data_IF_085640257497
#
_entry.id   IF_085640257497
#
_cell.length_a   1.000
_cell.length_b   1.000
_cell.length_c   1.000
_cell.angle_alpha   90.00
_cell.angle_beta   90.00
_cell.angle_gamma   90.00
#
_symmetry.space_group_name_H-M   'P 1'
#
loop_
_entity.id
_entity.type
_entity.pdbx_description
1 polymer ?
#
# COMPACT_ATOMS: atom_id res chain seq x y z
N UNK A 1 -48.25 -10.43 9.75
CA UNK A 1 -47.49 -10.16 8.45
C UNK A 1 -45.81 -10.47 8.75
N UNK A 2 -46.05 -11.52 8.73
CA UNK A 2 -44.64 -12.93 9.02
C UNK A 2 -43.02 -12.12 8.50
N UNK A 3 -42.40 -11.80 9.27
CA UNK A 3 -41.27 -11.76 8.74
C UNK A 3 -40.49 -12.91 8.44
N UNK A 4 -40.61 -13.14 7.18
CA UNK A 4 -40.01 -14.20 6.35
C UNK A 4 -38.30 -13.91 6.92
N UNK A 5 -37.82 -15.03 7.66
CA UNK A 5 -36.24 -15.35 7.95
C UNK A 5 -35.41 -15.61 7.29
N UNK A 6 -35.04 -14.72 6.05
CA UNK A 6 -34.02 -14.91 4.57
C UNK A 6 -32.85 -15.42 5.64
N UNK A 7 -32.69 -16.71 5.64
CA UNK A 7 -31.20 -17.61 6.12
C UNK A 7 -30.30 -17.24 5.26
N UNK A 8 -29.39 -16.66 5.00
CA UNK A 8 -28.59 -16.56 3.67
C UNK A 8 -27.86 -17.95 3.77
N UNK A 9 -27.63 -19.06 3.14
CA UNK A 9 -26.79 -20.14 3.10
C UNK A 9 -25.42 -19.68 2.83
N UNK A 10 -24.70 -18.15 1.95
CA UNK A 10 -23.63 -17.90 1.96
C UNK A 10 -23.28 -16.94 2.56
N UNK A 11 -23.66 -16.87 4.09
CA UNK A 11 -22.91 -15.72 4.83
C UNK A 11 -22.24 -16.71 5.51
N UNK A 12 -21.25 -17.36 5.15
CA UNK A 12 -19.56 -17.61 5.51
C UNK A 12 -19.01 -16.23 6.23
N UNK A 13 -19.11 -15.74 7.71
CA UNK A 13 -18.69 -14.96 8.07
C UNK A 13 -17.12 -15.55 7.58
N UNK A 14 -16.53 -15.53 6.48
CA UNK A 14 -14.89 -15.38 6.20
C UNK A 14 -13.86 -14.33 7.06
N UNK A 15 -13.47 -14.68 8.24
CA UNK A 15 -12.32 -14.09 8.57
C UNK A 15 -11.69 -13.29 8.31
N UNK A 16 -11.23 -11.96 8.01
CA UNK A 16 -10.75 -11.47 7.69
C UNK A 16 -9.23 -12.15 7.00
N UNK A 17 -8.56 -12.96 8.01
CA UNK A 17 -7.65 -13.20 8.00
C UNK A 17 -8.02 -14.51 6.50
N UNK A 18 -8.58 -15.32 6.35
CA UNK A 18 -9.31 -16.45 5.49
C UNK A 18 -9.19 -14.83 4.11
N UNK A 19 -10.14 -14.23 4.07
CA UNK A 19 -9.19 -12.93 2.79
C UNK A 19 -7.80 -13.39 2.47
N UNK A 20 -7.35 -12.63 3.43
CA UNK A 20 -6.18 -12.07 3.71
C UNK A 20 -4.93 -13.57 3.36
N UNK A 21 -5.19 -14.38 3.44
CA UNK A 21 -4.58 -15.67 3.16
C UNK A 21 -5.08 -15.90 1.68
N UNK A 22 -6.36 -15.96 0.94
CA UNK A 22 -6.72 -16.07 -0.64
C UNK A 22 -5.79 -14.89 -1.24
N UNK A 23 -5.26 -13.69 -0.70
CA UNK A 23 -4.57 -12.87 -1.71
C UNK A 23 -2.91 -12.85 -1.41
N UNK A 24 -2.76 -14.23 -0.51
CA UNK A 24 -1.13 -13.95 0.01
C UNK A 24 -0.53 -15.16 -0.96
N UNK A 25 -0.78 -16.25 -1.94
CA UNK A 25 -0.26 -16.30 -2.82
C UNK A 25 0.14 -15.83 -4.26
N UNK A 26 -0.66 -14.68 -4.36
CA UNK A 26 -0.68 -13.42 -5.08
C UNK A 26 0.51 -12.29 -4.61
N UNK A 27 0.57 -12.22 -4.03
CA UNK A 27 1.61 -11.27 -2.79
C UNK A 27 2.94 -11.86 -3.47
N UNK A 28 2.57 -13.24 -2.70
CA UNK A 28 3.73 -14.19 -2.53
C UNK A 28 4.97 -14.13 -4.19
N UNK A 29 4.42 -14.36 -5.13
CA UNK A 29 4.89 -14.53 -6.91
C UNK A 29 6.22 -12.84 -7.14
N UNK A 30 5.49 -11.67 -6.16
CA UNK A 30 7.14 -10.96 -5.95
C UNK A 30 6.79 -10.32 -4.70
N UNK A 31 7.73 -11.68 -3.74
CA UNK A 31 8.20 -11.34 -2.10
C UNK A 31 8.97 -9.91 -2.46
N UNK A 32 10.25 -10.77 -3.08
CA UNK A 32 11.54 -9.57 -2.97
C UNK A 32 11.05 -8.46 -3.30
N UNK A 33 10.41 -7.53 -4.14
CA UNK A 33 9.78 -6.48 -4.57
C UNK A 33 9.00 -5.80 -3.69
N UNK A 34 7.85 -6.53 -2.95
CA UNK A 34 7.63 -6.18 -2.04
C UNK A 34 8.14 -5.64 -1.14
N UNK A 35 8.97 -6.56 -0.50
CA UNK A 35 9.52 -6.31 0.78
C UNK A 35 10.60 -5.28 0.70
N UNK A 36 11.01 -5.07 -0.31
CA UNK A 36 12.25 -3.89 -1.18
C UNK A 36 11.50 -2.83 -1.08
N UNK A 37 9.97 -2.60 -1.34
CA UNK A 37 9.10 -1.63 -1.55
C UNK A 37 8.83 -1.05 0.07
N UNK A 38 8.53 -2.12 0.52
CA UNK A 38 8.18 -1.83 2.37
C UNK A 38 9.25 -1.40 2.44
N UNK A 39 10.48 -1.57 2.68
CA UNK A 39 11.40 -1.48 3.30
C UNK A 39 12.04 0.27 3.07
N UNK A 40 11.66 0.43 1.34
CA UNK A 40 11.85 1.86 0.75
C UNK A 40 10.66 2.33 1.61
N UNK A 41 9.93 2.56 1.59
CA UNK A 41 8.87 2.99 1.88
C UNK A 41 8.85 3.60 3.75
N UNK A 42 9.39 2.55 4.13
CA UNK A 42 9.72 2.52 5.62
C UNK A 42 11.17 4.10 5.81
N UNK A 43 11.84 3.85 4.80
CA UNK A 43 12.97 4.43 4.59
C UNK A 43 12.53 6.04 4.79
N UNK A 44 11.85 5.84 3.51
CA UNK A 44 11.07 7.41 3.23
C UNK A 44 10.43 7.94 4.36
N UNK A 45 9.37 7.22 4.99
CA UNK A 45 9.05 7.72 6.24
C UNK A 45 10.07 8.15 7.36
N UNK A 46 10.70 7.64 7.47
CA UNK A 46 11.73 7.89 8.61
C UNK A 46 12.37 9.55 8.59
N UNK A 47 12.85 9.39 6.91
CA UNK A 47 13.22 10.51 6.50
C UNK A 47 12.63 11.92 6.76
N UNK A 48 11.60 11.46 6.40
CA UNK A 48 10.37 13.03 6.76
C UNK A 48 10.35 13.03 8.12
N UNK A 49 10.47 12.41 9.19
CA UNK A 49 10.60 12.46 10.90
C UNK A 49 11.73 13.16 10.74
N UNK A 50 12.81 13.30 10.05
CA UNK A 50 14.09 13.53 10.68
C UNK A 50 13.90 15.64 10.61
N UNK A 51 13.43 16.01 9.39
CA UNK A 51 12.88 17.15 9.41
C UNK A 51 12.29 18.21 10.31
N UNK A 52 11.00 17.85 11.12
CA UNK A 52 10.79 18.57 11.94
C UNK A 52 11.46 18.58 13.56
N UNK A 53 12.10 17.16 13.44
CA UNK A 53 13.22 17.01 14.80
C UNK A 53 14.72 18.00 14.51
N UNK A 54 15.26 18.50 13.05
CA UNK A 54 16.06 19.09 13.11
C UNK A 54 15.48 20.87 13.14
N UNK A 55 14.47 21.16 12.53
CA UNK A 55 13.67 22.29 13.28
C UNK A 55 13.43 22.49 14.37
N UNK A 56 12.75 21.88 14.94
CA UNK A 56 12.76 21.75 16.71
C UNK A 56 13.96 21.82 17.48
N UNK A 57 15.01 21.25 17.20
CA UNK A 57 16.06 21.28 17.40
C UNK A 57 17.00 23.03 17.65
N UNK A 58 16.76 23.35 16.09
CA UNK A 58 17.07 24.69 15.71
C UNK A 58 16.19 25.75 16.60
N UNK A 59 15.18 25.41 16.80
CA UNK A 59 13.86 26.57 17.26
C UNK A 59 14.59 26.47 18.74
N UNK A 60 14.64 25.26 19.45
CA UNK A 60 15.08 25.31 20.91
C UNK A 60 16.34 25.73 21.29
N UNK A 61 17.53 25.67 20.50
CA UNK A 61 18.96 26.40 20.62
C UNK A 61 18.45 27.99 20.58
N UNK A 62 17.87 28.21 19.82
CA UNK A 62 17.46 29.84 19.74
C UNK A 62 17.02 30.07 20.58
N UNK A 63 16.24 29.58 21.29
CA UNK A 63 15.09 30.06 22.49
C UNK A 63 15.80 30.15 23.80
N UNK A 64 16.99 29.22 24.17
CA UNK A 64 17.23 28.60 25.32
C UNK A 64 18.40 28.75 25.77
N UNK A 65 19.30 27.94 25.16
CA UNK A 65 20.68 27.09 25.62
C UNK A 65 21.97 27.45 24.63
N UNK A 66 22.77 28.08 24.88
CA UNK A 66 23.94 28.22 24.38
C UNK A 66 24.65 27.13 23.62
N UNK A 67 23.99 26.64 23.28
CA UNK A 67 24.66 25.41 22.05
C UNK A 67 25.17 26.82 20.92
N UNK A 68 26.56 26.64 20.98
CA UNK A 68 27.30 27.45 20.40
C UNK A 68 27.08 26.70 18.52
N UNK A 69 25.85 27.51 17.80
CA UNK A 69 25.08 27.43 16.62
C UNK A 69 26.64 28.12 15.76
N UNK A 70 28.04 26.80 15.60
CA UNK A 70 28.80 26.96 15.30
C UNK A 70 28.43 26.69 13.81
N UNK A 71 28.17 27.84 12.94
CA UNK A 71 27.92 27.53 11.45
C UNK A 71 27.93 26.07 10.62
N UNK A 72 29.44 25.67 11.28
CA UNK A 72 30.14 24.20 10.58
C UNK A 72 29.13 23.13 11.23
N UNK A 73 28.34 23.11 12.23
CA UNK A 73 27.35 22.21 12.72
C UNK A 73 26.07 22.23 11.54
N UNK A 74 25.99 23.37 11.66
CA UNK A 74 24.31 23.62 10.92
C UNK A 74 24.54 22.95 9.13
N UNK A 75 25.84 23.43 8.65
CA UNK A 75 26.26 23.13 7.57
C UNK A 75 26.59 21.74 7.44
N UNK A 76 26.79 20.72 8.01
CA UNK A 76 26.99 19.18 8.25
C UNK A 76 25.75 18.70 8.08
N UNK A 77 24.96 19.25 9.24
CA UNK A 77 23.49 18.89 9.64
C UNK A 77 23.03 19.12 8.32
N UNK A 78 22.81 19.91 7.73
CA UNK A 78 22.59 20.06 6.09
C UNK A 78 22.51 19.11 4.96
N UNK A 79 23.82 19.47 4.61
CA UNK A 79 25.01 18.32 4.19
C UNK A 79 24.19 16.97 3.95
N UNK A 80 24.20 16.02 5.63
CA UNK A 80 23.68 15.18 6.12
C UNK A 80 21.99 15.20 5.17
N UNK A 81 21.23 15.74 5.72
CA UNK A 81 20.20 15.60 5.28
C UNK A 81 19.63 16.12 3.83
N UNK A 82 20.82 16.74 3.15
CA UNK A 82 20.29 16.79 1.89
C UNK A 82 20.37 15.60 1.02
N UNK A 83 22.22 15.19 1.62
CA UNK A 83 22.25 13.28 0.76
C UNK A 83 20.92 11.94 1.54
N UNK A 84 19.96 12.37 2.55
CA UNK A 84 19.08 11.44 2.63
C UNK A 84 18.15 11.68 2.12
N UNK A 85 18.12 12.73 1.64
CA UNK A 85 16.84 13.88 0.39
C UNK A 85 17.49 13.00 -0.84
N UNK A 86 18.39 12.78 -1.06
CA UNK A 86 18.91 12.16 -2.76
C UNK A 86 18.36 11.02 -2.45
N UNK A 87 18.76 10.02 -1.58
CA UNK A 87 18.50 8.51 -0.73
C UNK A 87 16.92 8.55 -1.20
N UNK A 88 16.05 9.19 -0.39
CA UNK A 88 14.76 9.59 -0.52
C UNK A 88 14.01 9.47 -1.90
N UNK A 89 14.73 10.63 -2.72
CA UNK A 89 13.97 10.60 -3.94
C UNK A 89 14.16 9.52 -4.65
N UNK A 90 15.61 8.74 -4.80
CA UNK A 90 15.74 7.67 -5.31
C UNK A 90 14.36 6.57 -5.06
N UNK A 91 14.55 6.28 -3.72
CA UNK A 91 13.54 5.57 -3.26
C UNK A 91 12.13 5.81 -3.77
N UNK A 92 12.02 7.04 -3.79
CA UNK A 92 10.09 7.13 -4.01
C UNK A 92 10.21 6.91 -5.76
N UNK A 93 11.41 7.23 -6.78
CA UNK A 93 11.56 6.92 -7.69
C UNK A 93 10.96 5.01 -7.56
N UNK A 94 12.00 4.09 -7.34
CA UNK A 94 11.70 3.14 -7.32
C UNK A 94 10.24 2.89 -6.73
N UNK A 95 10.13 3.04 -5.57
CA UNK A 95 8.34 2.18 -5.49
C UNK A 95 7.58 3.01 -6.80
N UNK A 96 7.56 3.92 -7.08
CA UNK A 96 7.07 4.33 -7.56
C UNK A 96 6.54 4.06 -9.36
N UNK A 97 7.79 3.67 -9.95
CA UNK A 97 8.01 2.82 -11.37
C UNK A 97 7.61 1.31 -10.73
N UNK A 98 8.70 0.24 -10.26
CA UNK A 98 8.81 -0.99 -10.18
C UNK A 98 7.87 -1.41 -9.00
N UNK A 99 7.42 -0.73 -8.26
CA UNK A 99 6.04 -0.99 -7.04
C UNK A 99 4.98 -0.45 -7.56
N UNK A 100 4.76 0.07 -8.66
CA UNK A 100 2.94 0.36 -9.24
C UNK A 100 3.17 -0.74 -10.69
N UNK A 101 4.69 -1.01 -11.05
CA UNK A 101 4.17 -1.84 -11.99
C UNK A 101 3.90 -3.61 -11.57
N UNK A 102 4.37 -3.45 -10.20
CA UNK A 102 4.35 -4.85 -9.51
C UNK A 102 3.03 -5.14 -9.64
N UNK A 103 2.12 -3.78 -8.52
CA UNK A 103 0.78 -4.02 -7.91
C UNK A 103 0.02 -4.17 -8.99
N UNK A 104 0.06 -3.44 -10.67
CA UNK A 104 -0.81 -3.32 -11.99
C UNK A 104 -0.56 -5.10 -12.33
N UNK A 105 0.40 -5.66 -12.12
CA UNK A 105 0.50 -7.44 -12.43
C UNK A 105 -0.61 -8.16 -11.19
N UNK A 106 -0.17 -7.73 -10.18
CA UNK A 106 -1.15 -8.49 -8.77
C UNK A 106 -2.59 -7.88 -9.36
N UNK A 107 -3.15 -6.98 -9.64
CA UNK A 107 -4.32 -6.46 -9.98
C UNK A 107 -5.25 -7.14 -10.93
N UNK A 108 -4.17 -7.25 -12.12
CA UNK A 108 -4.52 -7.73 -13.53
C UNK A 108 -4.65 -9.41 -12.79
N UNK A 109 -3.55 -10.24 -12.32
CA UNK A 109 -4.09 -11.34 -12.19
C UNK A 109 -4.83 -12.03 -11.43
N UNK A 110 -5.03 -10.84 -10.30
CA UNK A 110 -6.74 -11.16 -9.46
C UNK A 110 -7.68 -10.79 -10.65
N UNK A 111 -7.68 -10.18 -10.89
CA UNK A 111 -9.15 -10.05 -11.81
C UNK A 111 -8.98 -10.65 -12.61
N UNK A 112 -8.07 -11.44 -13.53
CA UNK A 112 -8.50 -12.53 -14.35
C UNK A 112 -8.81 -13.70 -13.75
N UNK A 113 -8.52 -13.83 -12.41
CA UNK A 113 -8.72 -15.47 -11.85
C UNK A 113 -10.21 -15.08 -11.70
N UNK A 114 -10.64 -13.68 -11.04
CA UNK A 114 -12.64 -13.48 -10.79
C UNK A 114 -13.20 -13.48 -12.36
N UNK A 115 -12.79 -13.21 -13.38
CA UNK A 115 -13.09 -13.27 -14.39
C UNK A 115 -13.06 -14.83 -15.15
N UNK A 116 -12.48 -15.46 -14.62
CA UNK A 116 -12.55 -17.36 -15.33
C UNK A 116 -13.71 -17.84 -14.32
N UNK A 117 -13.61 -17.94 -13.14
CA UNK A 117 -14.06 -18.35 -12.25
C UNK A 117 -15.74 -17.47 -12.34
N UNK A 118 -15.95 -16.65 -13.02
CA UNK A 118 -17.57 -16.61 -13.80
C UNK A 118 -17.71 -17.36 -14.82
N UNK A 119 -17.00 -17.45 -15.62
CA UNK A 119 -16.98 -17.95 -17.15
C UNK A 119 -17.44 -19.93 -16.37
N UNK A 120 -16.74 -20.15 -15.95
CA UNK A 120 -17.14 -21.30 -14.65
C UNK A 120 -18.40 -21.71 -14.29
N UNK A 121 -19.04 -20.88 -14.44
CA UNK A 121 -20.83 -20.74 -13.69
C UNK A 121 -21.83 -21.00 -14.48
N UNK A 122 -22.38 -22.15 -13.74
CA UNK A 122 -23.89 -22.82 -14.46
C UNK A 122 -25.11 -21.72 -15.93
N UNK A 123 -25.65 -22.12 -16.49
CA UNK A 123 -26.18 -21.17 -16.97
C UNK A 123 -27.51 -20.85 -16.10
N UNK A 124 -27.60 -21.79 -15.54
CA UNK A 124 -29.39 -21.31 -14.38
C UNK A 124 -28.68 -20.15 -13.46
N UNK A 125 -27.65 -19.88 -13.44
CA UNK A 125 -27.11 -18.48 -12.36
C UNK A 125 -27.36 -17.13 -13.30
N UNK A 126 -27.12 -17.18 -14.95
CA UNK A 126 -26.59 -16.43 -15.96
C UNK A 126 -28.33 -15.96 -16.00
N UNK A 127 -29.49 -16.91 -15.78
CA UNK A 127 -30.57 -16.65 -16.24
C UNK A 127 -31.37 -16.10 -15.31
N UNK A 128 -30.65 -16.21 -14.10
CA UNK A 128 -31.56 -15.11 -12.90
C UNK A 128 -30.23 -13.83 -12.70
N UNK A 129 -29.43 -13.71 -13.12
CA UNK A 129 -28.53 -12.62 -13.07
C UNK A 129 -28.35 -12.02 -14.16
N UNK A 130 -28.49 -10.56 -14.57
CA UNK A 130 -28.14 -9.74 -15.76
C UNK A 130 -26.59 -9.75 -15.78
N UNK A 131 -26.07 -10.52 -16.96
CA UNK A 131 -24.93 -10.80 -17.15
C UNK A 131 -23.53 -9.34 -17.08
N UNK A 132 -24.66 -8.33 -17.86
CA UNK A 132 -24.00 -6.31 -17.60
C UNK A 132 -24.52 -6.24 -15.85
N UNK A 133 -24.55 -6.55 -14.85
CA UNK A 133 -24.87 -6.11 -13.48
C UNK A 133 -23.64 -6.70 -13.07
N UNK A 134 -22.97 -8.29 -13.17
CA UNK A 134 -22.20 -9.08 -12.48
C UNK A 134 -20.65 -8.25 -13.07
N UNK A 135 -20.65 -7.85 -14.60
CA UNK A 135 -19.46 -7.43 -15.33
C UNK A 135 -19.23 -6.03 -15.19
N UNK A 136 -19.99 -5.23 -14.81
CA UNK A 136 -20.19 -3.96 -13.78
C UNK A 136 -19.57 -4.10 -12.73
N UNK A 137 -19.33 -5.03 -11.94
CA UNK A 137 -19.06 -4.98 -10.35
C UNK A 137 -17.41 -5.72 -10.61
N UNK A 138 -17.18 -6.40 -11.23
CA UNK A 138 -16.23 -6.72 -11.32
C UNK A 138 -14.72 -5.52 -12.26
N UNK A 139 -15.29 -4.78 -13.09
CA UNK A 139 -14.71 -3.54 -13.38
C UNK A 139 -14.72 -2.33 -12.49
N UNK A 140 -15.66 -2.32 -11.75
CA UNK A 140 -15.36 -1.30 -10.86
C UNK A 140 -15.32 -1.67 -9.16
#
# INVERSE_FOLDING_TARGET
MAKQNIKDPGAHHNSSGALIRRFLPYLAKHKAVLFLDLFCAALTTLCDIFLPKIMSTITNSAMGVGITLTTGIVLKLAGIYFVLRIIDGAAQYFMSGIGHIMGVHIETDMRRDAFDHLLLLDHTYYNNTKVGTIMGRITN
#
